data_IF_340878921339
#
_entry.id   IF_340878921339
#
_cell.length_a   1.000
_cell.length_b   1.000
_cell.length_c   1.000
_cell.angle_alpha   90.00
_cell.angle_beta   90.00
_cell.angle_gamma   90.00
#
_symmetry.space_group_name_H-M   'P 1'
#
loop_
_entity.id
_entity.type
_entity.pdbx_description
1 polymer ?
#
# COMPACT_ATOMS: atom_id res chain seq x y z
N UNK A 1 3.73 6.96 9.21
CA UNK A 1 3.38 6.87 7.80
C UNK A 1 2.19 6.70 7.34
N UNK A 2 0.93 6.12 8.26
CA UNK A 2 -0.10 5.97 8.25
C UNK A 2 -0.93 7.65 7.55
N UNK A 3 -0.78 8.38 8.43
CA UNK A 3 -1.25 9.79 8.22
C UNK A 3 -1.57 10.64 6.81
N UNK A 4 -0.45 10.11 5.98
CA UNK A 4 0.03 10.93 5.03
C UNK A 4 -0.90 10.28 3.24
N UNK A 5 -1.41 9.44 3.22
CA UNK A 5 -2.13 8.69 2.56
C UNK A 5 -3.62 9.06 2.97
N UNK A 6 -4.27 9.18 4.03
CA UNK A 6 -5.76 9.46 4.32
C UNK A 6 -5.94 11.09 4.03
N UNK A 7 -4.77 11.93 4.42
CA UNK A 7 -4.34 13.17 4.23
C UNK A 7 -4.35 13.51 2.87
N UNK A 8 -3.58 13.37 1.95
CA UNK A 8 -3.55 13.17 0.69
C UNK A 8 -4.68 13.27 -0.15
N UNK A 9 -5.64 11.79 0.70
CA UNK A 9 -6.95 11.92 -0.12
C UNK A 9 -7.98 13.05 -0.26
N UNK A 10 -8.11 13.36 1.49
CA UNK A 10 -8.81 14.23 2.14
C UNK A 10 -8.45 15.58 1.85
N UNK A 11 -7.42 15.94 1.64
CA UNK A 11 -6.84 16.67 0.48
C UNK A 11 -6.94 17.37 -0.73
N UNK A 12 -7.52 16.24 -1.33
CA UNK A 12 -7.53 16.10 -2.87
C UNK A 12 -9.37 16.34 -2.98
N UNK A 13 -9.47 15.80 -1.97
CA UNK A 13 -11.13 15.65 -1.94
C UNK A 13 -11.49 17.11 -1.69
N UNK A 14 -11.16 17.45 -0.53
CA UNK A 14 -11.49 19.32 -0.81
C UNK A 14 -11.22 20.18 -1.70
N UNK A 15 -9.94 20.22 -2.13
CA UNK A 15 -9.72 20.79 -3.72
C UNK A 15 -10.86 20.12 -4.81
N UNK A 16 -10.79 19.75 -4.80
CA UNK A 16 -12.20 18.99 -5.47
C UNK A 16 -13.76 19.72 -5.58
N UNK A 17 -13.92 19.39 -4.05
CA UNK A 17 -14.96 20.14 -3.41
C UNK A 17 -15.29 22.04 -3.89
N UNK A 18 -14.09 22.55 -3.40
CA UNK A 18 -13.95 23.89 -3.65
C UNK A 18 -13.78 24.41 -5.25
N UNK A 19 -13.13 23.22 -5.98
CA UNK A 19 -13.10 23.72 -7.39
C UNK A 19 -14.91 23.59 -7.91
N UNK A 20 -15.34 22.55 -7.23
CA UNK A 20 -16.99 21.86 -7.71
C UNK A 20 -17.99 23.37 -7.50
N UNK A 21 -17.56 23.99 -6.13
CA UNK A 21 -18.78 25.21 -6.13
C UNK A 21 -18.19 26.26 -6.82
N UNK A 22 -16.61 26.77 -7.08
CA UNK A 22 -16.57 27.51 -8.21
C UNK A 22 -17.21 27.78 -9.28
N UNK A 23 -16.92 26.29 -10.14
CA UNK A 23 -17.63 26.49 -11.09
C UNK A 23 -19.13 26.22 -11.54
N UNK A 24 -19.56 25.71 -10.11
CA UNK A 24 -21.34 25.86 -10.09
C UNK A 24 -21.54 27.64 -10.03
N UNK A 25 -20.93 28.35 -9.00
CA UNK A 25 -21.27 30.05 -9.19
C UNK A 25 -21.06 30.42 -10.71
N UNK A 26 -20.27 29.68 -11.34
CA UNK A 26 -19.71 30.20 -12.45
C UNK A 26 -20.78 30.11 -13.53
N UNK A 27 -21.38 28.45 -13.86
CA UNK A 27 -22.42 28.47 -14.42
C UNK A 27 -23.84 29.27 -13.95
N UNK A 28 -24.07 29.72 -12.99
CA UNK A 28 -24.93 29.96 -12.63
C UNK A 28 -24.72 31.98 -13.22
N UNK A 29 -23.90 32.34 -12.76
CA UNK A 29 -23.47 33.87 -12.82
C UNK A 29 -23.69 33.85 -14.59
N UNK A 30 -23.22 33.13 -15.34
CA UNK A 30 -22.99 33.10 -16.39
C UNK A 30 -24.20 32.55 -17.61
N UNK A 31 -25.03 32.04 -16.70
CA UNK A 31 -26.22 31.35 -17.21
C UNK A 31 -25.67 30.08 -18.28
N UNK A 32 -24.78 29.38 -17.94
CA UNK A 32 -24.04 28.13 -18.47
C UNK A 32 -25.22 27.11 -17.91
N UNK A 33 -25.37 26.22 -19.47
CA UNK A 33 -25.25 24.83 -19.25
C UNK A 33 -24.40 24.02 -18.02
N UNK A 34 -25.12 23.72 -16.78
CA UNK A 34 -24.37 22.80 -15.76
C UNK A 34 -23.91 21.58 -16.22
N UNK A 35 -22.75 21.48 -17.32
CA UNK A 35 -22.25 20.37 -17.91
C UNK A 35 -20.86 20.13 -17.05
N UNK A 36 -20.64 21.08 -16.89
CA UNK A 36 -18.96 21.11 -16.05
C UNK A 36 -19.02 20.63 -14.57
N UNK A 37 -20.34 21.39 -14.23
CA UNK A 37 -20.28 21.10 -12.33
C UNK A 37 -21.13 19.11 -11.90
N UNK A 38 -22.10 18.93 -12.90
CA UNK A 38 -22.13 17.76 -13.04
C UNK A 38 -21.02 16.45 -13.29
N UNK A 39 -20.38 16.43 -14.49
CA UNK A 39 -19.26 16.20 -14.52
C UNK A 39 -18.14 15.87 -13.37
N UNK A 40 -18.17 16.83 -12.73
CA UNK A 40 -17.59 16.97 -11.49
C UNK A 40 -18.08 16.53 -10.31
N UNK A 41 -19.42 16.52 -9.59
CA UNK A 41 -20.12 15.45 -9.05
C UNK A 41 -19.90 14.18 -9.80
N UNK A 42 -20.05 13.88 -10.90
CA UNK A 42 -19.94 12.12 -11.15
C UNK A 42 -18.78 12.15 -10.75
N UNK A 43 -17.48 12.48 -11.12
CA UNK A 43 -16.25 11.87 -10.30
C UNK A 43 -16.18 12.24 -8.96
N UNK A 44 -16.89 13.20 -8.18
CA UNK A 44 -16.98 12.95 -6.67
C UNK A 44 -17.66 11.90 -6.13
N UNK A 45 -18.56 11.61 -6.89
CA UNK A 45 -19.25 10.31 -6.60
C UNK A 45 -18.42 8.91 -6.93
N UNK A 46 -17.99 8.80 -8.00
CA UNK A 46 -17.17 7.90 -8.05
C UNK A 46 -15.76 7.83 -8.07
N UNK A 47 -15.60 9.05 -6.82
CA UNK A 47 -14.16 9.41 -6.92
C UNK A 47 -12.86 8.05 -6.44
N UNK A 48 -13.18 6.92 -5.72
CA UNK A 48 -12.67 5.67 -5.44
C UNK A 48 -12.68 4.85 -6.37
N UNK A 49 -13.87 4.59 -7.30
CA UNK A 49 -13.48 3.91 -8.85
C UNK A 49 -12.01 4.26 -9.40
N UNK A 50 -12.69 5.76 -9.47
CA UNK A 50 -11.84 6.37 -10.76
C UNK A 50 -10.07 6.36 -10.35
N UNK A 51 -10.06 6.80 -8.65
CA UNK A 51 -8.73 6.22 -8.39
C UNK A 51 -7.74 5.17 -8.00
N UNK A 52 -9.01 3.94 -8.06
CA UNK A 52 -8.47 2.36 -8.61
C UNK A 52 -8.21 2.15 -9.91
N UNK A 53 -8.75 2.77 -10.99
CA UNK A 53 -8.34 2.45 -12.07
C UNK A 53 -7.18 2.98 -12.45
N UNK A 54 -7.41 4.31 -12.13
CA UNK A 54 -5.96 4.94 -12.75
C UNK A 54 -4.82 4.53 -11.76
N UNK A 55 -4.77 4.24 -10.57
CA UNK A 55 -4.11 3.43 -9.90
C UNK A 55 -3.71 2.18 -10.66
N UNK A 56 -4.55 0.96 -11.26
CA UNK A 56 -4.34 -0.43 -12.06
C UNK A 56 -3.57 0.62 -12.95
N UNK A 57 -3.65 1.26 -13.99
CA UNK A 57 -3.01 1.73 -14.95
C UNK A 57 -1.59 1.75 -14.80
N UNK A 58 -1.18 2.76 -13.75
CA UNK A 58 -0.10 2.81 -13.18
C UNK A 58 0.90 1.85 -12.57
N UNK A 59 0.28 1.37 -12.01
CA UNK A 59 0.64 0.28 -10.61
C UNK A 59 1.02 -1.27 -11.32
N UNK A 60 0.17 -1.57 -12.32
CA UNK A 60 -0.05 -3.11 -12.39
C UNK A 60 1.22 -3.10 -13.58
N UNK A 61 1.63 -2.64 -14.82
CA UNK A 61 2.82 -2.58 -15.24
C UNK A 61 4.27 -2.57 -14.79
N UNK A 62 3.84 -1.92 -13.33
CA UNK A 62 5.32 -1.70 -12.93
C UNK A 62 5.07 -2.81 -12.28
N UNK A 63 4.43 -3.44 -11.47
CA UNK A 63 4.41 -5.14 -10.44
C UNK A 63 4.74 -6.15 -11.21
N UNK A 64 4.22 -5.95 -13.11
CA UNK A 64 4.29 -6.86 -13.65
C UNK A 64 5.76 -7.41 -14.39
N UNK A 65 6.65 -6.39 -14.14
CA UNK A 65 8.30 -6.15 -14.11
C UNK A 65 9.12 -6.51 -12.86
N UNK A 66 7.95 -6.83 -12.11
CA UNK A 66 8.82 -7.26 -10.69
C UNK A 66 9.09 -8.97 -10.91
N UNK A 67 9.87 -9.54 -9.94
CA UNK A 67 9.97 -10.73 -9.75
C UNK A 67 8.96 -11.38 -8.22
N UNK A 68 8.25 -11.88 -8.87
CA UNK A 68 7.13 -12.65 -7.55
C UNK A 68 8.11 -13.43 -7.22
N UNK A 69 7.92 -14.08 -5.74
CA UNK A 69 8.09 -14.91 -5.30
C UNK A 69 7.01 -15.51 -4.04
N UNK A 70 6.78 -16.39 -3.77
CA UNK A 70 6.06 -17.26 -2.74
C UNK A 70 7.27 -17.49 -1.68
N UNK A 71 6.92 -16.37 -0.43
CA UNK A 71 7.30 -17.02 0.71
C UNK A 71 6.44 -18.06 1.35
N UNK A 72 6.78 -19.17 1.70
CA UNK A 72 6.20 -20.13 2.84
C UNK A 72 6.80 -20.31 4.08
N UNK A 73 6.04 -20.66 5.25
CA UNK A 73 6.43 -20.72 6.81
C UNK A 73 5.60 -21.93 6.89
N UNK A 74 6.34 -22.36 8.29
CA UNK A 74 5.80 -23.66 9.15
C UNK A 74 5.31 -23.09 10.52
N UNK A 75 5.74 -21.41 10.55
CA UNK A 75 5.77 -21.16 11.93
C UNK A 75 3.53 -21.22 12.25
N UNK A 76 3.61 -21.80 13.37
CA UNK A 76 2.08 -22.25 13.87
C UNK A 76 1.09 -21.16 13.86
N UNK A 77 1.47 -19.59 14.10
CA UNK A 77 0.94 -18.43 13.78
C UNK A 77 0.57 -18.44 12.53
N UNK A 78 1.73 -18.44 11.50
CA UNK A 78 1.85 -18.13 10.32
C UNK A 78 1.73 -16.17 9.98
N UNK A 79 1.40 -16.31 8.85
CA UNK A 79 1.29 -14.80 8.25
C UNK A 79 0.02 -14.32 9.03
N UNK A 80 -0.35 -12.91 9.51
CA UNK A 80 -1.67 -12.06 9.62
C UNK A 80 -1.82 -11.23 8.55
N UNK A 81 -3.21 -10.91 7.90
CA UNK A 81 -3.66 -9.96 7.14
C UNK A 81 -4.14 -8.26 7.94
N UNK A 82 -4.65 -8.04 6.94
CA UNK A 82 -5.22 -6.41 7.83
C UNK A 82 -6.22 -6.02 6.75
N UNK A 83 -6.82 -4.41 6.75
CA UNK A 83 -7.32 -4.08 6.10
C UNK A 83 -6.92 -2.85 5.15
N UNK A 84 -5.18 -2.93 5.39
CA UNK A 84 -4.26 -2.51 4.40
C UNK A 84 -3.30 -3.93 4.28
N UNK A 85 -3.50 -4.76 3.49
CA UNK A 85 -2.55 -6.14 3.49
C UNK A 85 -1.35 -6.40 2.87
N UNK A 86 -1.49 -4.70 1.37
CA UNK A 86 -0.29 -4.87 0.87
C UNK A 86 0.60 -4.01 1.44
N UNK A 87 1.73 -4.62 1.86
CA UNK A 87 2.50 -3.69 2.42
C UNK A 87 3.98 -3.47 1.56
N UNK A 88 4.04 -1.94 1.08
CA UNK A 88 5.52 -1.79 0.40
C UNK A 88 6.03 -1.30 1.37
N UNK A 89 7.50 -1.79 1.08
CA UNK A 89 8.56 -1.19 2.16
C UNK A 89 9.72 -1.09 1.56
N UNK A 90 11.10 -0.14 2.18
CA UNK A 90 12.32 -0.07 0.97
C UNK A 90 13.22 -0.43 2.09
N UNK A 91 13.84 -1.75 2.68
CA UNK A 91 14.99 -1.64 3.67
C UNK A 91 16.17 -0.68 3.96
N UNK A 92 16.24 -0.70 2.20
CA UNK A 92 17.56 0.75 2.15
C UNK A 92 16.93 1.62 2.22
N UNK A 93 16.24 2.65 2.45
CA UNK A 93 15.03 3.77 2.42
C UNK A 93 15.89 5.09 3.24
N UNK A 94 17.08 4.21 4.22
CA UNK A 94 17.46 5.31 5.24
C UNK A 94 19.00 5.55 4.34
N UNK A 95 18.95 5.14 3.54
CA UNK A 95 20.15 5.38 2.78
C UNK A 95 19.88 6.40 1.45
N UNK A 96 19.03 6.58 1.70
CA UNK A 96 18.79 7.74 0.35
C UNK A 96 18.23 9.16 0.53
N UNK A 97 18.94 10.08 0.07
CA UNK A 97 18.36 11.39 0.22
C UNK A 97 16.97 11.23 1.42
N UNK A 98 16.72 12.30 2.08
CA UNK A 98 15.42 12.48 2.47
C UNK A 98 14.25 13.07 1.69
N UNK A 99 14.48 13.81 0.67
CA UNK A 99 13.06 13.68 0.04
C UNK A 99 12.57 12.37 -0.74
N UNK A 100 13.47 10.96 -0.98
CA UNK A 100 13.17 9.70 -1.46
C UNK A 100 13.07 9.16 -0.45
N UNK A 101 13.00 9.12 0.66
CA UNK A 101 12.81 8.80 2.20
C UNK A 101 11.51 8.03 2.08
N UNK A 102 10.82 7.75 1.29
CA UNK A 102 9.17 7.19 0.93
C UNK A 102 9.29 5.96 -0.05
N UNK A 103 9.13 5.06 0.22
CA UNK A 103 8.83 3.86 -0.35
C UNK A 103 8.40 3.85 -2.21
N UNK A 104 9.10 3.64 -3.15
CA UNK A 104 8.24 3.61 -4.24
C UNK A 104 8.50 2.59 -4.84
N UNK A 105 7.52 2.43 -5.88
CA UNK A 105 7.54 1.20 -7.19
C UNK A 105 8.88 1.59 -8.32
N UNK A 106 9.35 2.69 -8.66
CA UNK A 106 10.59 2.25 -9.15
C UNK A 106 12.60 2.21 -8.55
N UNK A 107 11.94 2.41 -7.01
CA UNK A 107 13.28 2.24 -6.02
C UNK A 107 13.34 0.64 -6.18
N UNK A 108 14.93 0.73 -6.61
CA UNK A 108 15.94 -0.71 -6.52
C UNK A 108 15.47 -1.57 -5.68
N UNK A 109 15.31 -1.50 -4.44
CA UNK A 109 14.84 -1.98 -3.31
C UNK A 109 13.93 -2.38 -2.70
N UNK A 110 13.22 -1.99 -3.63
CA UNK A 110 11.74 -1.86 -2.64
C UNK A 110 11.01 -3.20 -2.73
N UNK A 111 10.22 -3.58 -1.75
CA UNK A 111 9.86 -4.85 -0.98
C UNK A 111 8.44 -4.35 -1.21
N UNK A 112 7.62 -5.31 -1.83
CA UNK A 112 6.05 -5.44 -1.72
C UNK A 112 6.13 -6.63 -1.24
N UNK A 113 5.09 -6.83 0.02
CA UNK A 113 4.31 -8.16 0.32
C UNK A 113 2.91 -8.38 0.48
N UNK A 114 2.67 -9.45 0.35
CA UNK A 114 1.01 -9.80 0.08
C UNK A 114 0.31 -10.97 0.83
N UNK A 115 0.26 -11.08 2.42
CA UNK A 115 -0.70 -12.19 3.02
C UNK A 115 -1.68 -12.69 2.18
N UNK A 116 -1.38 -14.10 0.98
CA UNK A 116 -2.55 -14.73 0.70
C UNK A 116 -2.81 -16.09 1.58
N UNK A 117 -2.41 -16.56 2.28
CA UNK A 117 -2.72 -17.15 3.30
C UNK A 117 -1.91 -17.30 4.76
N UNK A 118 -2.55 -18.08 5.38
CA UNK A 118 -1.49 -17.98 6.93
C UNK A 118 0.05 -18.64 6.62
N UNK A 119 0.03 -18.89 5.43
CA UNK A 119 0.77 -19.96 5.10
C UNK A 119 2.10 -19.40 3.63
N UNK A 120 1.35 -18.75 3.20
CA UNK A 120 2.13 -18.01 1.77
C UNK A 120 1.83 -17.04 2.08
N UNK A 121 2.88 -15.92 1.38
CA UNK A 121 3.67 -14.73 1.47
C UNK A 121 3.78 -14.23 0.22
N UNK A 122 2.80 -13.88 -0.44
CA UNK A 122 3.80 -13.11 -1.89
C UNK A 122 4.59 -11.81 -1.85
N UNK A 123 5.74 -11.89 -2.01
CA UNK A 123 6.81 -10.69 -2.43
C UNK A 123 7.51 -10.66 -3.75
N UNK A 124 6.89 -9.23 -3.99
CA UNK A 124 7.60 -8.78 -5.39
C UNK A 124 8.43 -7.73 -4.93
N UNK A 125 9.54 -8.18 -5.79
CA UNK A 125 11.12 -7.19 -5.93
C UNK A 125 11.49 -6.96 -7.09
N UNK A 126 12.65 -6.11 -7.32
CA UNK A 126 13.08 -6.14 -8.38
C UNK A 126 14.09 -6.95 -8.49
N UNK A 127 14.56 -7.44 -7.58
CA UNK A 127 15.86 -8.21 -7.91
C UNK A 127 15.43 -9.67 -8.28
N UNK A 128 16.54 -10.53 -9.01
CA UNK A 128 15.64 -12.03 -9.41
C UNK A 128 16.07 -12.77 -8.38
N UNK A 129 14.89 -13.68 -8.27
CA UNK A 129 15.11 -14.61 -7.38
C UNK A 129 14.98 -15.86 -8.29
N UNK A 130 15.40 -16.73 -7.86
CA UNK A 130 15.73 -18.53 -8.66
C UNK A 130 14.82 -19.25 -8.55
N UNK A 131 13.98 -19.33 -7.72
CA UNK A 131 13.03 -19.60 -6.82
C UNK A 131 11.78 -19.40 -6.74
N UNK A 132 10.56 -19.72 -7.23
CA UNK A 132 9.38 -19.01 -7.01
C UNK A 132 8.94 -19.50 -5.51
N UNK A 133 9.35 -20.97 -5.30
CA UNK A 133 8.74 -20.63 -3.61
C UNK A 133 9.80 -20.73 -2.71
N UNK A 134 10.28 -20.16 -1.76
CA UNK A 134 11.31 -19.65 -0.29
C UNK A 134 10.28 -20.08 0.77
N UNK A 135 11.20 -20.71 1.24
CA UNK A 135 10.81 -20.79 2.82
C UNK A 135 11.26 -20.34 3.84
N UNK A 136 10.69 -19.04 4.37
CA UNK A 136 11.44 -17.85 5.44
C UNK A 136 11.35 -18.77 6.96
N UNK A 137 12.26 -18.14 7.28
CA UNK A 137 12.80 -18.43 9.09
C UNK A 137 11.49 -17.81 9.71
N UNK A 138 11.40 -18.25 10.86
CA UNK A 138 10.21 -17.46 11.35
C UNK A 138 10.62 -15.27 12.19
N UNK A 139 11.76 -15.67 11.95
CA UNK A 139 12.49 -14.09 12.26
C UNK A 139 11.63 -13.49 11.13
N UNK A 140 11.88 -13.80 9.61
CA UNK A 140 11.24 -13.40 8.69
C UNK A 140 9.67 -13.46 8.87
N UNK A 141 9.17 -14.59 8.93
CA UNK A 141 7.31 -14.33 9.65
C UNK A 141 7.40 -13.16 10.58
N UNK A 142 7.85 -13.44 11.61
CA UNK A 142 7.25 -11.95 12.77
C UNK A 142 7.73 -10.88 12.03
N UNK A 143 9.20 -10.56 10.82
CA UNK A 143 8.84 -9.17 10.56
C UNK A 143 8.34 -8.69 9.25
N UNK A 144 7.65 -10.01 8.51
CA UNK A 144 6.58 -9.82 7.87
C UNK A 144 4.92 -9.12 9.06
N UNK A 145 5.36 -9.76 9.63
CA UNK A 145 3.77 -9.89 10.60
C UNK A 145 3.57 -8.19 11.40
N UNK A 146 4.99 -7.84 11.84
CA UNK A 146 5.39 -6.54 12.40
C UNK A 146 4.75 -5.87 11.05
N UNK A 147 5.42 -6.00 9.83
CA UNK A 147 5.13 -4.66 8.82
C UNK A 147 3.28 -4.51 8.50
N UNK A 148 2.59 -5.85 8.76
CA UNK A 148 1.46 -5.83 8.32
C UNK A 148 0.57 -5.10 9.51
N UNK A 149 0.88 -5.34 10.67
CA UNK A 149 0.44 -4.67 11.78
C UNK A 149 0.61 -3.16 11.51
N UNK A 150 2.13 -2.77 11.41
CA UNK A 150 2.23 -1.04 11.65
C UNK A 150 1.61 -0.51 10.27
N UNK A 151 1.10 -1.10 8.89
CA UNK A 151 0.78 -0.53 8.15
C UNK A 151 -1.17 -0.38 8.04
N UNK A 152 -1.37 -2.00 8.91
CA UNK A 152 -3.01 -1.49 9.58
C UNK A 152 -3.78 -0.39 9.47
N UNK A 153 -4.86 0.13 8.86
CA UNK A 153 -5.34 1.05 9.87
C UNK A 153 -6.65 0.89 10.88
N UNK A 154 -7.34 -0.53 10.74
CA UNK A 154 -8.41 -0.16 11.66
C UNK A 154 -8.03 -1.51 12.42
N UNK A 155 -8.15 -3.13 11.56
CA UNK A 155 -7.84 -4.06 11.78
C UNK A 155 -7.15 -5.25 11.35
N UNK A 156 -6.26 -6.24 11.97
CA UNK A 156 -5.56 -6.96 11.61
C UNK A 156 -6.36 -8.58 11.99
N UNK A 157 -6.27 -9.15 11.23
CA UNK A 157 -6.62 -10.81 11.22
C UNK A 157 -5.54 -11.51 11.15
N UNK A 158 -5.30 -12.38 12.61
CA UNK A 158 -4.84 -13.74 13.02
C UNK A 158 -5.65 -14.92 12.64
N UNK A 159 -4.85 -15.80 12.25
CA UNK A 159 -5.57 -17.38 12.15
C UNK A 159 -6.09 -18.24 13.23
N UNK A 160 -5.58 -18.35 14.30
CA UNK A 160 -5.55 -18.86 15.50
C UNK A 160 -6.12 -17.71 16.66
N UNK A 161 -6.05 -16.42 16.31
CA UNK A 161 -6.37 -15.34 17.35
C UNK A 161 -5.07 -15.46 18.33
N UNK A 162 -4.01 -15.99 18.40
CA UNK A 162 -2.46 -15.53 18.20
C UNK A 162 -2.12 -14.47 18.64
N UNK A 163 -1.38 -13.77 19.29
CA UNK A 163 -0.25 -13.09 18.63
C UNK A 163 0.98 -12.81 19.12
N UNK A 164 2.66 -12.80 18.83
CA UNK A 164 3.72 -12.44 19.22
C UNK A 164 3.85 -10.97 19.62
N UNK A 165 4.43 -10.45 20.76
CA UNK A 165 4.55 -9.36 21.51
C UNK A 165 6.00 -8.78 20.60
N UNK A 166 6.22 -8.99 19.76
CA UNK A 166 7.13 -8.63 18.70
C UNK A 166 6.82 -8.12 17.97
N UNK A 167 5.54 -8.47 17.17
CA UNK A 167 5.22 -7.83 16.56
C UNK A 167 4.85 -6.36 16.57
N UNK A 168 3.98 -6.00 17.65
CA UNK A 168 3.90 -4.91 18.21
C UNK A 168 5.20 -3.58 18.55
N UNK A 169 6.08 -4.52 18.47
CA UNK A 169 7.73 -3.31 18.87
C UNK A 169 7.60 -2.31 17.95
N UNK A 170 8.19 -0.95 18.11
CA UNK A 170 8.51 -0.11 17.37
C UNK A 170 10.00 -0.69 16.44
N UNK A 171 10.08 -0.78 15.06
CA UNK A 171 10.38 -1.03 14.02
C UNK A 171 11.54 -0.40 14.12
N UNK A 172 12.86 -0.58 14.79
CA UNK A 172 14.54 0.14 14.49
C UNK A 172 15.20 -0.74 12.96
N UNK A 173 14.40 0.07 12.06
CA UNK A 173 14.89 -0.19 10.67
C UNK A 173 14.71 -1.68 9.88
N UNK A 174 14.00 -1.80 9.41
CA UNK A 174 13.78 -2.98 8.43
C UNK A 174 15.21 -3.52 7.98
N UNK A 175 15.39 -4.86 8.28
CA UNK A 175 16.22 -5.96 7.10
C UNK A 175 15.10 -6.25 5.94
N UNK A 176 15.69 -5.93 4.95
CA UNK A 176 14.58 -6.44 3.74
C UNK A 176 14.59 -7.79 3.53
N UNK A 177 13.83 -8.57 3.39
CA UNK A 177 13.14 -9.92 3.50
C UNK A 177 14.49 -10.53 2.55
N UNK A 178 14.86 -10.41 1.67
CA UNK A 178 15.68 -10.61 0.77
C UNK A 178 17.16 -10.20 0.59
N UNK A 179 17.55 -9.25 1.83
CA UNK A 179 18.77 -8.72 2.29
C UNK A 179 19.13 -7.67 1.20
#
# INVERSE_FOLDING_TARGET
MMGRTKKQGDWLLKQRLEHLEVVKELERTHNIDPIESQALEDVLKNHHAELVVNSIETIAPALFRMNLTICTTDDPLGFITSDAPAVMDNPRIHLLPGFYQSPGLAQEHVEITLPLTPWHLALFTHKRGDTLYFPLENSWVDEANRATYFYCEDEFISRTGGMKDVWFEEREKPPGILG
#
